data_IF_926005689518
#
_entry.id   IF_926005689518
#
_cell.length_a   1.000
_cell.length_b   1.000
_cell.length_c   1.000
_cell.angle_alpha   90.00
_cell.angle_beta   90.00
_cell.angle_gamma   90.00
#
_symmetry.space_group_name_H-M   'P 1'
#
loop_
_entity.id
_entity.type
_entity.pdbx_description
1 polymer ?
#
# COMPACT_ATOMS: atom_id res chain seq x y z
N UNK A 1 -15.20 -10.77 -10.81
CA UNK A 1 -14.48 -11.55 -9.81
C UNK A 1 -13.97 -10.32 -9.44
N UNK A 2 -14.55 -10.26 -7.63
CA UNK A 2 -14.10 -9.03 -6.92
C UNK A 2 -12.77 -9.31 -6.62
N UNK A 3 -11.70 -8.46 -6.33
CA UNK A 3 -10.55 -8.44 -5.40
C UNK A 3 -10.33 -7.83 -4.49
N UNK A 4 -10.40 -8.34 -3.42
CA UNK A 4 -10.55 -7.20 -1.90
C UNK A 4 -8.91 -7.33 -1.40
N UNK A 5 -8.38 -6.50 -1.33
CA UNK A 5 -7.00 -5.77 -0.46
C UNK A 5 -7.11 -5.43 0.63
N UNK A 6 -6.80 -6.87 1.71
CA UNK A 6 -6.65 -6.24 2.92
C UNK A 6 -4.81 -5.88 3.91
N UNK A 7 -5.23 -4.34 4.02
CA UNK A 7 -3.68 -3.94 4.48
C UNK A 7 -3.94 -4.26 5.68
N UNK A 8 -2.99 -4.69 6.47
CA UNK A 8 -2.88 -5.16 8.09
C UNK A 8 -1.92 -3.93 8.64
N UNK A 9 -2.29 -2.96 9.44
CA UNK A 9 -1.42 -2.25 9.54
C UNK A 9 -1.19 -2.10 11.07
N UNK A 10 -1.34 -3.32 12.03
CA UNK A 10 -1.04 -3.30 13.26
C UNK A 10 -0.04 -4.24 13.44
N UNK A 11 1.23 -4.02 14.35
CA UNK A 11 2.45 -4.91 14.67
C UNK A 11 1.97 -5.96 15.29
N UNK A 12 0.81 -5.86 16.29
CA UNK A 12 0.80 -6.73 17.21
C UNK A 12 -0.19 -8.27 16.92
N UNK A 13 -0.26 -8.22 15.92
CA UNK A 13 -0.79 -9.26 14.69
C UNK A 13 -1.93 -10.19 15.17
N UNK A 14 -1.91 -11.20 16.56
CA UNK A 14 -2.59 -12.25 17.06
C UNK A 14 -3.17 -11.42 18.31
N UNK A 15 -2.98 -10.39 18.52
CA UNK A 15 -3.21 -9.83 19.93
C UNK A 15 -3.80 -8.35 19.45
N UNK A 16 -3.98 -8.36 17.97
CA UNK A 16 -4.49 -6.98 17.61
C UNK A 16 -5.87 -7.16 17.64
N UNK A 17 -6.38 -6.24 17.96
CA UNK A 17 -8.38 -6.06 17.67
C UNK A 17 -8.71 -5.66 16.72
N UNK A 18 -7.80 -4.81 15.89
CA UNK A 18 -8.08 -4.33 14.67
C UNK A 18 -8.75 -5.66 13.42
N UNK A 19 -7.53 -6.17 13.51
CA UNK A 19 -6.56 -7.27 12.80
C UNK A 19 -8.05 -8.66 13.05
N UNK A 20 -8.34 -8.43 14.31
CA UNK A 20 -9.12 -9.91 14.70
C UNK A 20 -10.91 -9.67 13.98
N UNK A 21 -11.34 -8.38 14.17
CA UNK A 21 -12.61 -7.69 13.29
C UNK A 21 -12.43 -7.76 12.20
N UNK A 22 -11.42 -7.16 11.65
CA UNK A 22 -10.73 -7.69 9.61
C UNK A 22 -11.09 -9.07 9.42
N UNK A 23 -10.60 -9.85 10.14
CA UNK A 23 -10.58 -11.48 10.05
C UNK A 23 -12.17 -12.08 10.30
N UNK A 24 -12.50 -11.68 10.78
CA UNK A 24 -14.24 -11.82 11.03
C UNK A 24 -15.27 -11.43 9.70
N UNK A 25 -14.84 -10.13 9.76
CA UNK A 25 -15.52 -9.39 8.15
C UNK A 25 -15.03 -10.49 7.53
N UNK A 26 -13.68 -10.86 7.22
CA UNK A 26 -13.19 -11.36 5.57
C UNK A 26 -13.88 -12.79 5.33
N UNK A 27 -14.32 -13.27 7.00
CA UNK A 27 -14.49 -14.74 6.79
C UNK A 27 -16.56 -14.67 6.32
N UNK A 28 -16.82 -13.48 7.09
CA UNK A 28 -18.38 -13.49 6.22
C UNK A 28 -18.71 -12.93 4.98
N UNK A 29 -17.72 -12.29 4.58
CA UNK A 29 -17.53 -12.12 2.95
C UNK A 29 -17.21 -13.03 1.98
N UNK A 30 -16.32 -13.79 2.82
CA UNK A 30 -15.97 -15.00 1.79
C UNK A 30 -17.01 -16.03 1.43
N UNK A 31 -17.92 -15.94 2.50
CA UNK A 31 -19.08 -16.92 2.83
C UNK A 31 -20.39 -16.03 1.59
N UNK A 32 -20.10 -14.76 1.48
CA UNK A 32 -21.00 -14.80 0.71
C UNK A 32 -20.37 -14.34 -0.69
N UNK A 33 -19.21 -13.87 -0.86
CA UNK A 33 -18.87 -14.03 -2.17
C UNK A 33 -17.71 -14.75 -2.30
N UNK A 34 -17.80 -16.22 -2.81
CA UNK A 34 -16.77 -17.57 -2.57
C UNK A 34 -15.86 -17.06 -3.68
N UNK A 35 -16.16 -16.42 -4.93
CA UNK A 35 -15.20 -16.32 -6.34
C UNK A 35 -14.49 -15.41 -5.78
N UNK A 36 -14.70 -14.48 -4.88
CA UNK A 36 -13.87 -13.31 -4.33
C UNK A 36 -12.44 -13.90 -4.29
N UNK A 37 -11.10 -12.93 -4.31
CA UNK A 37 -9.97 -13.02 -4.39
C UNK A 37 -9.77 -12.54 -3.12
N UNK A 38 -8.87 -12.62 -1.81
CA UNK A 38 -8.10 -11.84 -0.91
C UNK A 38 -6.78 -12.30 -0.87
N UNK A 39 -6.38 -10.64 -1.18
CA UNK A 39 -4.91 -10.88 -0.64
C UNK A 39 -4.77 -9.84 0.61
N UNK A 40 -4.14 -10.30 1.59
CA UNK A 40 -3.31 -10.18 2.90
C UNK A 40 -2.15 -8.91 2.58
N UNK A 41 -2.02 -7.79 2.79
CA UNK A 41 -0.76 -7.10 2.89
C UNK A 41 -0.53 -6.92 4.50
N UNK A 42 0.84 -7.16 4.95
CA UNK A 42 1.33 -6.87 6.26
C UNK A 42 2.70 -5.89 5.59
N UNK A 43 1.95 -4.55 6.19
CA UNK A 43 2.97 -3.45 6.06
C UNK A 43 4.23 -3.71 7.27
N UNK A 44 4.20 -4.08 8.37
CA UNK A 44 5.13 -4.48 9.24
C UNK A 44 6.54 -5.63 8.61
N UNK A 45 5.70 -6.41 8.19
CA UNK A 45 6.28 -7.81 6.96
C UNK A 45 7.41 -7.25 5.76
N UNK A 46 6.42 -6.01 4.92
CA UNK A 46 6.68 -5.84 3.88
C UNK A 46 8.01 -4.99 3.51
N UNK A 47 9.43 -5.46 2.74
CA UNK A 47 10.02 -4.31 2.56
C UNK A 47 9.53 -3.14 1.89
N UNK A 48 9.08 -2.19 2.74
CA UNK A 48 8.82 -0.69 2.13
C UNK A 48 9.96 0.00 1.89
N UNK A 49 10.18 1.01 0.54
CA UNK A 49 11.08 1.80 0.29
C UNK A 49 11.06 2.87 1.30
N UNK A 50 12.00 3.39 1.94
CA UNK A 50 11.94 4.76 1.98
C UNK A 50 11.27 6.04 1.25
N UNK A 51 10.63 7.24 1.51
CA UNK A 51 10.72 8.53 0.54
C UNK A 51 10.94 9.00 1.22
N UNK A 52 12.44 9.26 1.10
CA UNK A 52 13.74 10.01 1.44
C UNK A 52 14.20 11.26 0.65
N UNK A 53 15.36 11.31 0.48
CA UNK A 53 16.13 12.18 -0.59
C UNK A 53 16.34 11.64 -1.96
N UNK A 54 16.36 10.65 -1.87
CA UNK A 54 17.43 9.51 -3.09
C UNK A 54 15.87 9.30 -3.76
N UNK A 55 15.35 8.89 -3.05
CA UNK A 55 13.68 8.48 -4.12
C UNK A 55 13.01 9.99 -4.33
N UNK A 56 13.19 10.99 -3.71
CA UNK A 56 12.88 12.03 -4.64
C UNK A 56 13.47 12.14 -5.56
N UNK A 57 15.19 12.49 -5.98
CA UNK A 57 15.54 12.68 -6.98
C UNK A 57 15.22 11.41 -7.99
N UNK A 58 15.05 10.29 -7.75
CA UNK A 58 15.04 9.06 -8.23
C UNK A 58 13.24 9.80 -8.88
N UNK A 59 12.81 9.88 -8.10
CA UNK A 59 11.14 10.00 -8.89
C UNK A 59 11.35 11.66 -10.20
N UNK A 60 12.20 12.51 -9.36
CA UNK A 60 12.29 13.53 -10.70
C UNK A 60 13.06 13.22 -11.91
N UNK A 61 14.02 12.39 -11.90
CA UNK A 61 15.10 12.14 -13.03
C UNK A 61 14.00 10.72 -14.00
N UNK A 62 13.27 10.02 -12.90
CA UNK A 62 12.40 9.51 -13.95
C UNK A 62 11.39 9.89 -14.91
N UNK A 63 10.64 10.86 -14.29
CA UNK A 63 9.62 11.98 -14.08
C UNK A 63 9.62 12.57 -15.28
N UNK A 64 10.98 13.31 -14.58
CA UNK A 64 11.40 14.43 -15.77
C UNK A 64 12.05 13.94 -17.03
N UNK A 65 12.83 13.11 -17.19
CA UNK A 65 13.52 12.75 -18.50
C UNK A 65 14.77 13.13 -18.30
N UNK A 66 15.26 12.90 -17.06
CA UNK A 66 16.67 13.78 -17.23
C UNK A 66 18.06 12.72 -17.03
N UNK A 67 17.87 11.41 -17.69
CA UNK A 67 18.85 10.45 -17.88
C UNK A 67 19.43 9.95 -16.41
N UNK A 68 18.10 9.22 -15.80
CA UNK A 68 17.91 8.73 -14.40
C UNK A 68 18.93 7.03 -14.72
N UNK A 69 20.01 6.85 -13.33
CA UNK A 69 20.75 5.85 -13.63
C UNK A 69 19.59 4.69 -13.24
N UNK A 70 19.91 3.67 -13.80
CA UNK A 70 20.07 2.24 -13.76
C UNK A 70 19.05 2.37 -11.56
N UNK A 71 19.95 2.44 -11.04
CA UNK A 71 19.50 2.29 -9.52
C UNK A 71 18.49 3.13 -9.43
N UNK A 72 18.62 4.40 -9.96
CA UNK A 72 16.94 5.43 -10.02
C UNK A 72 15.84 4.80 -10.78
N UNK A 73 15.78 4.17 -11.71
CA UNK A 73 14.75 3.24 -12.66
C UNK A 73 14.31 2.17 -11.77
N UNK A 74 15.12 1.86 -11.13
CA UNK A 74 15.15 0.46 -9.89
C UNK A 74 14.51 0.87 -8.78
N UNK A 75 14.87 1.75 -8.32
CA UNK A 75 13.95 2.41 -7.18
C UNK A 75 12.66 2.64 -6.93
N UNK A 76 12.43 3.45 -7.99
CA UNK A 76 10.93 4.13 -8.77
C UNK A 76 10.15 3.25 -9.38
N UNK A 77 11.21 1.95 -9.47
CA UNK A 77 9.93 0.51 -10.29
C UNK A 77 9.41 -0.13 -8.93
N UNK A 78 9.81 -0.38 -8.02
CA UNK A 78 9.28 -0.76 -6.81
C UNK A 78 8.24 -0.28 -6.23
N UNK A 79 8.39 1.14 -6.16
CA UNK A 79 7.03 1.98 -6.11
C UNK A 79 5.91 1.83 -6.52
N UNK A 80 6.31 2.03 -8.03
CA UNK A 80 5.39 1.66 -9.42
C UNK A 80 4.48 0.19 -8.77
N UNK A 81 5.48 -0.62 -8.74
CA UNK A 81 4.85 -2.06 -7.95
C UNK A 81 3.92 -1.59 -7.14
N UNK A 82 4.29 -1.34 -6.23
CA UNK A 82 3.51 -1.08 -4.98
C UNK A 82 2.30 -0.81 -5.36
N UNK A 83 2.13 0.44 -6.37
CA UNK A 83 0.97 1.43 -6.27
C UNK A 83 0.12 0.51 -7.51
N UNK A 84 1.34 -0.69 -8.49
CA UNK A 84 0.05 -1.52 -9.25
C UNK A 84 -0.71 -2.79 -8.02
N UNK A 85 -0.34 -3.06 -7.27
CA UNK A 85 -0.64 -3.75 -6.11
C UNK A 85 -1.89 -3.91 -5.72
N UNK A 86 -1.59 -2.03 -5.30
CA UNK A 86 -2.99 -1.50 -4.83
C UNK A 86 -4.03 -1.03 -5.67
N UNK A 87 -3.90 -0.34 -6.61
CA UNK A 87 -4.24 -0.13 -7.52
C UNK A 87 -5.44 -1.25 -8.36
N UNK A 88 -4.61 -2.82 -8.26
CA UNK A 88 -5.36 -3.91 -8.63
C UNK A 88 -6.28 -4.74 -7.47
N UNK A 89 -6.54 -3.95 -6.82
CA UNK A 89 -7.99 -4.35 -5.84
C UNK A 89 -9.18 -3.69 -6.37
N UNK A 90 -10.00 -4.02 -6.44
CA UNK A 90 -11.93 -3.71 -6.08
C UNK A 90 -11.96 -2.84 -4.98
N UNK A 91 -11.76 -3.45 -3.91
CA UNK A 91 -12.47 -3.51 -2.52
C UNK A 91 -10.91 -3.42 -1.57
N UNK A 92 -11.02 -2.49 -0.38
CA UNK A 92 -9.99 -2.40 0.42
C UNK A 92 -10.28 -2.55 1.61
N UNK A 93 -9.74 -3.66 2.70
CA UNK A 93 -10.34 -3.10 4.17
C UNK A 93 -8.59 -3.15 4.86
N UNK A 94 -8.75 -2.05 5.62
CA UNK A 94 -7.98 -1.31 6.32
C UNK A 94 -7.98 -1.99 7.98
N UNK A 95 -7.07 -2.51 8.50
CA UNK A 95 -7.13 -2.75 9.86
C UNK A 95 -6.10 -2.03 10.31
N UNK A 96 -6.68 -1.20 11.18
CA UNK A 96 -5.59 -0.07 11.63
C UNK A 96 -5.73 0.34 13.63
N UNK A 97 -4.81 0.06 14.21
CA UNK A 97 -4.72 0.79 15.41
C UNK A 97 -4.64 2.11 15.28
N UNK A 98 -5.32 2.81 16.75
CA UNK A 98 -5.49 4.54 16.54
C UNK A 98 -3.67 4.36 17.66
N UNK A 99 -2.39 5.32 17.10
CA UNK A 99 -1.55 5.81 18.06
C UNK A 99 -1.91 7.15 17.46
N UNK A 100 -1.63 7.86 18.51
CA UNK A 100 -1.80 9.58 19.18
C UNK A 100 -2.79 10.10 18.35
N UNK A 101 -4.01 9.12 18.38
CA UNK A 101 -5.17 9.96 17.63
C UNK A 101 -5.01 9.84 15.85
N UNK A 102 -3.85 8.92 15.71
CA UNK A 102 -4.10 8.86 13.71
C UNK A 102 -3.27 7.36 13.76
N UNK A 103 -3.32 7.48 12.09
CA UNK A 103 -2.99 5.75 11.80
C UNK A 103 -1.43 5.91 12.51
N UNK A 104 -1.03 4.46 12.42
CA UNK A 104 0.60 4.00 12.60
C UNK A 104 1.40 4.75 11.60
N UNK A 105 2.49 4.95 11.52
CA UNK A 105 3.55 5.64 10.93
C UNK A 105 4.02 4.60 10.13
N UNK A 106 3.71 3.30 9.95
CA UNK A 106 4.38 2.41 9.22
C UNK A 106 3.24 3.06 7.65
N UNK A 107 1.56 2.49 7.94
CA UNK A 107 0.69 2.80 7.18
C UNK A 107 0.98 4.02 6.87
N UNK A 108 1.39 5.39 6.98
CA UNK A 108 1.37 6.53 6.65
C UNK A 108 2.38 6.44 5.59
N UNK A 109 3.48 5.72 5.65
CA UNK A 109 4.65 5.57 4.54
C UNK A 109 4.33 4.76 3.58
N UNK A 110 3.15 3.88 3.32
CA UNK A 110 2.91 3.03 2.82
C UNK A 110 1.66 3.90 1.70
N UNK A 111 1.02 4.99 2.26
CA UNK A 111 0.33 5.75 1.53
C UNK A 111 1.28 6.90 0.92
N UNK A 112 2.29 7.77 1.95
CA UNK A 112 2.73 8.67 1.10
C UNK A 112 4.43 7.56 -0.23
N UNK A 113 4.17 6.47 -0.13
CA UNK A 113 5.26 5.82 -1.11
C UNK A 113 4.01 5.57 -1.99
N UNK A 114 2.89 5.02 -2.03
CA UNK A 114 1.78 4.76 -3.63
C UNK A 114 0.86 6.13 -3.89
N UNK A 115 0.82 6.86 -3.26
CA UNK A 115 0.32 8.42 -3.49
C UNK A 115 1.54 9.21 -4.23
N UNK A 116 1.43 9.01 -5.94
CA UNK A 116 1.93 9.41 -6.58
C UNK A 116 1.48 10.47 -7.79
N UNK A 117 1.91 11.40 -8.40
CA UNK A 117 1.27 11.82 -9.63
C UNK A 117 1.71 11.42 -10.74
N UNK A 118 0.66 11.27 -11.18
CA UNK A 118 1.08 10.16 -12.54
C UNK A 118 0.70 8.70 -12.47
N UNK A 119 0.25 8.55 -10.94
CA UNK A 119 0.16 7.09 -10.82
C UNK A 119 -1.82 7.06 -9.89
N UNK A 120 -1.56 7.77 -9.12
CA UNK A 120 -2.71 7.56 -8.10
C UNK A 120 -3.53 8.79 -8.25
N UNK A 121 -2.97 9.62 -9.21
CA UNK A 121 -3.75 10.72 -9.77
C UNK A 121 -2.95 11.68 -10.60
N UNK A 122 -3.60 12.82 -11.08
CA UNK A 122 -3.20 13.16 -12.67
C UNK A 122 -3.26 14.80 -12.14
N UNK A 123 -2.67 15.58 -12.77
CA UNK A 123 -3.23 17.34 -13.04
C UNK A 123 -3.92 17.20 -14.76
N UNK A 124 -5.42 17.75 -14.09
CA UNK A 124 -5.90 17.77 -15.25
C UNK A 124 -6.22 19.64 -15.81
N UNK A 125 -5.82 20.43 -16.82
CA UNK A 125 -5.76 21.03 -17.26
C UNK A 125 -6.85 22.03 -17.27
#
# INVERSE_FOLDING_TARGET
>A
MARLLHIEASPRKQRSHSITVAEEFLSAYKVKNPSAEIETLDIWRMNLPQFDGAALEAKYAVIGGDNPSNEQVKAWGEIQKLFAQFNNADIYLISAPMWNFGIPYRLKQYIDVITQPGMAWSYSP
#
